data_IF_228598713627
#
_entry.id   IF_228598713627
#
_cell.length_a   1.000
_cell.length_b   1.000
_cell.length_c   1.000
_cell.angle_alpha   90.00
_cell.angle_beta   90.00
_cell.angle_gamma   90.00
#
_symmetry.space_group_name_H-M   'P 1'
#
loop_
_entity.id
_entity.type
_entity.pdbx_description
1 polymer ?
#
# COMPACT_ATOMS: atom_id res chain seq x y z
N UNK A 1 12.50 45.75 27.72
CA UNK A 1 12.95 45.92 25.74
C UNK A 1 13.33 44.66 25.60
N UNK A 2 13.11 43.44 24.90
CA UNK A 2 13.57 42.30 24.65
C UNK A 2 12.39 41.20 24.00
N UNK A 3 12.35 41.40 22.68
CA UNK A 3 11.25 40.96 22.35
C UNK A 3 11.93 39.60 21.62
N UNK A 4 11.46 38.27 21.63
CA UNK A 4 11.69 36.88 20.99
C UNK A 4 10.54 36.19 20.62
N UNK A 5 10.11 37.09 19.30
CA UNK A 5 9.32 37.34 18.53
C UNK A 5 10.00 35.76 17.48
N UNK A 6 10.03 34.13 17.42
CA UNK A 6 11.14 33.66 16.59
C UNK A 6 10.93 32.13 17.45
N UNK A 7 10.41 31.66 16.72
CA UNK A 7 9.96 31.46 15.45
C UNK A 7 8.98 29.59 15.56
N UNK A 8 7.98 29.91 14.62
CA UNK A 8 6.67 29.07 14.72
C UNK A 8 8.06 27.93 13.83
N UNK A 9 8.62 26.78 14.16
CA UNK A 9 9.00 26.27 13.38
C UNK A 9 8.36 24.97 12.57
N UNK A 10 8.01 25.41 11.63
CA UNK A 10 7.36 24.83 10.91
C UNK A 10 8.03 23.49 10.23
N UNK A 11 7.99 22.77 11.10
CA UNK A 11 8.43 21.46 10.35
C UNK A 11 8.08 20.99 9.11
N UNK A 12 8.20 21.38 7.67
CA UNK A 12 7.90 21.12 6.56
C UNK A 12 8.58 19.59 6.81
N UNK A 13 7.98 18.65 6.72
CA UNK A 13 7.82 17.31 7.09
C UNK A 13 7.64 17.03 5.34
N UNK A 14 9.03 17.19 4.55
CA UNK A 14 8.66 16.94 2.96
C UNK A 14 8.07 15.73 2.95
N UNK A 15 7.20 15.51 2.13
CA UNK A 15 6.16 14.27 2.13
C UNK A 15 7.48 13.47 1.42
N UNK A 16 8.00 12.67 1.81
CA UNK A 16 8.68 11.54 1.22
C UNK A 16 7.65 10.87 0.98
N UNK A 17 7.22 10.89 -0.40
CA UNK A 17 5.79 9.82 -0.77
C UNK A 17 7.25 8.45 -1.53
N UNK A 18 6.64 7.94 -0.38
CA UNK A 18 7.40 6.50 -0.63
C UNK A 18 7.25 5.68 -2.09
N UNK A 19 8.18 5.31 -2.57
CA UNK A 19 7.91 4.54 -3.98
C UNK A 19 6.58 3.31 -3.59
N UNK A 20 5.84 3.34 -4.79
CA UNK A 20 4.63 2.58 -4.79
C UNK A 20 5.16 0.92 -4.40
N UNK A 21 4.88 0.16 -3.15
CA UNK A 21 5.28 -1.06 -3.29
C UNK A 21 5.40 -2.37 -4.55
N UNK A 22 5.57 -3.15 -4.82
CA UNK A 22 5.05 -3.77 -5.89
C UNK A 22 4.33 -4.48 -5.64
N UNK A 23 3.69 -5.44 -6.51
CA UNK A 23 2.57 -6.36 -6.19
C UNK A 23 3.28 -7.90 -5.90
N UNK A 24 4.57 -8.24 -5.94
CA UNK A 24 5.04 -9.35 -5.45
C UNK A 24 5.63 -8.98 -3.89
N UNK A 25 5.25 -7.89 -3.65
CA UNK A 25 5.36 -7.20 -2.24
C UNK A 25 4.05 -7.82 -1.32
N UNK A 26 3.03 -7.43 -2.41
CA UNK A 26 1.77 -7.78 -1.50
C UNK A 26 1.42 -9.30 -1.70
N UNK A 27 1.69 -9.98 -3.03
CA UNK A 27 2.15 -11.88 -2.53
C UNK A 27 2.72 -12.24 -1.45
N UNK A 28 3.89 -11.54 -0.94
CA UNK A 28 4.46 -12.04 0.28
C UNK A 28 3.45 -11.50 1.23
N UNK A 29 3.02 -10.32 1.04
CA UNK A 29 2.46 -9.60 2.46
C UNK A 29 0.44 -9.69 2.42
N UNK A 30 -0.17 -10.48 2.42
CA UNK A 30 -1.84 -10.78 2.01
C UNK A 30 -1.97 -9.58 2.92
N UNK A 31 -2.23 -9.52 4.19
CA UNK A 31 -2.54 -8.70 5.31
C UNK A 31 -2.49 -7.31 4.63
N UNK A 32 -1.45 -6.76 3.92
CA UNK A 32 -0.67 -5.51 3.85
C UNK A 32 -1.73 -4.97 2.42
N UNK A 33 -1.82 -5.95 1.70
CA UNK A 33 -3.03 -5.90 0.38
C UNK A 33 -4.04 -5.92 1.12
N UNK A 34 -4.93 -6.45 1.68
CA UNK A 34 -5.85 -6.17 2.09
C UNK A 34 -6.59 -4.32 2.77
N UNK A 35 -5.37 -4.11 3.52
CA UNK A 35 -5.20 -2.86 3.79
C UNK A 35 -5.85 -1.95 3.29
N UNK A 36 -4.43 -2.11 2.54
CA UNK A 36 -4.09 -0.95 1.35
C UNK A 36 -5.51 -0.86 0.49
N UNK A 37 -5.76 -1.95 -0.11
CA UNK A 37 -7.28 -1.49 -0.83
C UNK A 37 -8.41 -1.42 -0.22
N UNK A 38 -8.58 -1.53 0.86
CA UNK A 38 -9.52 -1.03 1.92
C UNK A 38 -9.27 0.62 1.82
N UNK A 39 -8.26 0.65 2.13
CA UNK A 39 -8.12 2.53 1.80
C UNK A 39 -8.14 3.31 0.86
N UNK A 40 -7.88 2.36 -0.51
CA UNK A 40 -8.26 2.63 -1.89
C UNK A 40 -9.63 2.92 -2.31
N UNK A 41 -10.51 1.99 -1.93
CA UNK A 41 -11.80 2.01 -2.15
C UNK A 41 -12.29 3.49 -1.06
N UNK A 42 -11.99 3.60 0.19
CA UNK A 42 -12.30 4.99 0.49
C UNK A 42 -11.76 6.33 -0.05
N UNK A 43 -10.62 6.22 -1.17
CA UNK A 43 -10.27 7.10 -1.38
C UNK A 43 -9.03 8.01 -0.93
N UNK A 44 -8.57 7.60 0.33
CA UNK A 44 -7.86 7.75 1.66
C UNK A 44 -6.44 7.52 0.99
N UNK A 45 -6.42 6.59 -0.01
CA UNK A 45 -4.55 5.98 -1.04
C UNK A 45 -5.71 5.62 -2.44
N UNK A 46 -4.35 6.17 -2.77
CA UNK A 46 -4.91 5.95 -4.58
C UNK A 46 -3.29 5.98 -5.52
N UNK A 47 -3.33 5.71 -6.81
CA UNK A 47 -2.40 5.53 -7.65
C UNK A 47 -1.88 3.58 -7.65
N UNK A 48 -0.58 4.10 -7.83
CA UNK A 48 0.06 2.49 -8.25
C UNK A 48 0.04 1.57 -7.22
N UNK A 49 0.26 1.93 -5.46
CA UNK A 49 -0.02 1.18 -4.79
C UNK A 49 -1.20 0.83 -4.83
N UNK A 50 -2.43 1.30 -5.04
CA UNK A 50 -3.35 0.28 -5.36
C UNK A 50 -3.53 -0.46 -6.29
N UNK A 51 -2.44 0.04 -7.48
CA UNK A 51 -2.81 -0.95 -8.33
C UNK A 51 -2.23 -2.49 -8.02
N UNK A 52 -0.61 -1.97 -7.77
CA UNK A 52 -0.01 -3.28 -7.17
C UNK A 52 -0.79 -4.28 -6.03
N UNK A 53 -1.15 -3.42 -4.86
CA UNK A 53 -2.10 -4.36 -4.20
C UNK A 53 -2.85 -4.49 -4.72
N UNK A 54 -3.93 -4.58 -5.43
CA UNK A 54 -5.25 -5.40 -6.00
C UNK A 54 -4.34 -6.58 -7.32
N UNK A 55 -3.12 -6.49 -7.85
CA UNK A 55 -2.54 -6.93 -8.55
C UNK A 55 -2.25 -8.46 -7.41
N UNK A 56 -1.37 -7.97 -6.60
CA UNK A 56 -0.98 -8.91 -5.23
C UNK A 56 -2.19 -9.96 -5.15
N UNK A 57 -3.91 -9.29 -4.56
CA UNK A 57 -4.38 -10.40 -4.05
C UNK A 57 -4.60 -10.85 -5.38
N UNK A 58 -4.67 -10.74 -6.46
CA UNK A 58 -5.33 -11.69 -8.15
C UNK A 58 -3.75 -12.69 -8.17
N UNK A 59 -2.75 -12.44 -7.93
CA UNK A 59 -2.26 -13.72 -8.11
C UNK A 59 -1.98 -14.54 -7.21
N UNK A 60 -2.49 -13.49 -5.78
CA UNK A 60 -2.70 -15.36 -4.39
C UNK A 60 -3.64 -16.11 -4.77
N UNK A 61 -5.28 -15.08 -5.18
CA UNK A 61 -6.49 -15.79 -5.70
C UNK A 61 -5.86 -17.18 -6.80
N UNK A 62 -5.09 -15.93 -7.55
CA UNK A 62 -4.86 -17.12 -8.61
C UNK A 62 -4.06 -18.19 -8.70
N UNK A 63 -3.11 -18.64 -7.88
CA UNK A 63 -2.51 -19.87 -7.32
C UNK A 63 -3.24 -20.78 -6.40
N UNK A 64 -3.99 -19.70 -5.37
CA UNK A 64 -5.01 -21.03 -4.78
C UNK A 64 -6.01 -21.72 -5.68
N UNK A 65 -5.97 -20.88 -6.77
CA UNK A 65 -7.48 -21.70 -7.62
C UNK A 65 -6.48 -22.91 -8.62
N UNK A 66 -5.13 -22.27 -8.74
CA UNK A 66 -4.40 -23.82 -9.89
C UNK A 66 -3.62 -24.86 -8.80
N UNK A 67 -3.75 -24.66 -7.78
CA UNK A 67 -3.96 -25.61 -6.70
C UNK A 67 -4.62 -25.91 -6.22
N UNK A 68 -5.72 -25.38 -5.99
CA UNK A 68 -7.24 -26.66 -6.06
C UNK A 68 -7.23 -27.51 -7.39
N UNK A 69 -6.76 -26.57 -8.31
CA UNK A 69 -7.00 -27.67 -9.74
C UNK A 69 -6.13 -28.99 -9.82
N UNK A 70 -5.12 -28.60 -8.97
CA UNK A 70 -3.63 -29.52 -9.14
C UNK A 70 -4.49 -30.79 -8.08
N UNK A 71 -5.04 -30.83 -6.50
CA UNK A 71 -5.41 -31.56 -6.24
C UNK A 71 -6.44 -32.29 -6.49
N UNK A 72 -7.34 -32.60 -7.69
CA UNK A 72 -8.10 -32.84 -8.09
C UNK A 72 -7.87 -33.68 -9.12
N UNK A 73 -6.94 -34.10 -9.70
CA UNK A 73 -6.32 -35.02 -10.56
C UNK A 73 -5.17 -35.78 -10.23
#
# INVERSE_FOLDING_TARGET
>A
MGQYVSGLIVLCVAACTAEPRSAEFFEDHPEEAVQVTALCATGAKGGDECVNARAGIAAIEREARMEAYRHQF
#
